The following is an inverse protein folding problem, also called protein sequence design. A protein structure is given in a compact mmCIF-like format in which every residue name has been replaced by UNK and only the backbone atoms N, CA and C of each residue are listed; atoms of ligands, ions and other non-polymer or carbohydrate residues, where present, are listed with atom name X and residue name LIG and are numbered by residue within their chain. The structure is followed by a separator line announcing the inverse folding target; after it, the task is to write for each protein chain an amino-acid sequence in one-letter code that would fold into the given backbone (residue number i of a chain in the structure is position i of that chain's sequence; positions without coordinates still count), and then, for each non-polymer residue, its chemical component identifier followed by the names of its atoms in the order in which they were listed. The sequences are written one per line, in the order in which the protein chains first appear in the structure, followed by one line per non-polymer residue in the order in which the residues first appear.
data_IF_750392381977
#
_entry.id   IF_750392381977
#
_cell.length_a   1.000
_cell.length_b   1.000
_cell.length_c   1.000
_cell.angle_alpha   90.00
_cell.angle_beta   90.00
_cell.angle_gamma   90.00
#
_symmetry.space_group_name_H-M   'P 1'
#
loop_
_entity.id
_entity.type
_entity.pdbx_description
1 polymer ?
#
# COMPACT_ATOMS: atom_id res chain seq x y z
N UNK A 1 -13.37 -7.25 20.40
CA UNK A 1 -13.86 -8.01 19.05
C UNK A 1 -14.46 -7.25 17.95
N UNK A 2 -14.41 -7.49 16.67
CA UNK A 2 -15.28 -7.07 15.86
C UNK A 2 -16.16 -8.19 15.53
N UNK A 3 -17.84 -7.51 15.38
CA UNK A 3 -18.77 -8.22 14.56
C UNK A 3 -18.40 -8.83 13.53
N UNK A 4 -18.27 -7.52 12.86
CA UNK A 4 -18.26 -7.48 11.27
C UNK A 4 -16.76 -8.52 10.45
N UNK A 5 -16.15 -8.49 11.56
CA UNK A 5 -14.95 -9.56 10.69
C UNK A 5 -15.27 -10.89 10.92
N UNK A 6 -16.05 -11.22 12.29
CA UNK A 6 -16.33 -12.29 12.27
C UNK A 6 -17.45 -13.37 11.21
N UNK A 7 -18.32 -11.91 11.23
CA UNK A 7 -19.88 -12.11 10.06
C UNK A 7 -19.36 -12.48 8.83
N UNK A 8 -18.36 -11.89 8.30
CA UNK A 8 -18.08 -11.84 6.56
C UNK A 8 -16.94 -12.74 7.15
N UNK A 9 -16.35 -13.52 8.03
CA UNK A 9 -15.24 -14.58 8.22
C UNK A 9 -13.87 -14.17 7.58
N UNK A 10 -13.65 -12.03 8.04
CA UNK A 10 -12.48 -12.11 6.60
C UNK A 10 -11.08 -11.99 7.76
N UNK A 11 -11.19 -12.59 8.80
CA UNK A 11 -10.32 -13.23 9.63
C UNK A 11 -9.29 -14.42 9.61
N UNK A 12 -9.88 -14.90 8.98
CA UNK A 12 -9.50 -16.15 7.99
C UNK A 12 -9.45 -16.16 6.73
N UNK A 13 -10.77 -15.70 6.17
CA UNK A 13 -10.44 -15.80 4.75
C UNK A 13 -10.87 -14.45 3.59
N UNK A 14 -9.84 -13.33 3.84
CA UNK A 14 -10.19 -12.07 3.61
C UNK A 14 -10.11 -12.21 1.67
N UNK A 15 -11.03 -11.31 1.13
CA UNK A 15 -11.11 -11.43 -0.26
C UNK A 15 -9.39 -11.06 -0.63
N UNK A 16 -9.12 -11.29 -1.71
CA UNK A 16 -7.66 -10.87 -2.97
C UNK A 16 -7.99 -9.58 -3.86
N UNK A 17 -6.99 -8.81 -3.88
CA UNK A 17 -6.72 -8.09 -4.82
C UNK A 17 -5.03 -8.28 -5.01
N UNK A 18 -4.59 -9.32 -6.09
CA UNK A 18 -3.47 -9.89 -6.88
C UNK A 18 -3.52 -10.62 -5.12
N UNK A 19 -1.79 -10.16 -4.93
CA UNK A 19 -1.10 -10.75 -3.61
C UNK A 19 -1.44 -10.05 -2.40
N UNK A 20 -2.47 -9.37 -2.15
CA UNK A 20 -2.81 -8.14 -1.38
C UNK A 20 -4.29 -8.79 -0.30
N UNK A 21 -4.52 -8.91 0.68
CA UNK A 21 -5.66 -9.21 1.52
C UNK A 21 -6.95 -7.88 1.61
N UNK A 22 -7.36 -8.05 0.78
CA UNK A 22 -8.62 -7.08 0.94
C UNK A 22 -9.73 -7.16 1.90
N UNK A 23 -9.96 -6.50 2.93
CA UNK A 23 -11.32 -6.30 3.70
C UNK A 23 -11.86 -5.28 3.69
N UNK A 24 -12.97 -6.27 3.25
CA UNK A 24 -14.61 -4.65 2.86
C UNK A 24 -15.08 -4.72 4.25
N UNK A 25 -15.01 -3.78 5.32
CA UNK A 25 -15.46 -3.53 5.89
C UNK A 25 -15.64 -1.81 6.42
N UNK A 26 -16.63 -1.78 7.45
CA UNK A 26 -17.09 -0.44 7.10
C UNK A 26 -17.55 0.03 9.05
N UNK A 27 -17.57 -1.10 9.99
CA UNK A 27 -18.15 -1.04 11.43
C UNK A 27 -16.71 -1.26 11.95
N UNK A 28 -15.78 -1.88 11.58
CA UNK A 28 -14.85 -2.13 12.03
C UNK A 28 -13.53 -0.69 12.39
N UNK A 29 -13.39 -0.43 13.93
CA UNK A 29 -12.44 0.37 14.31
C UNK A 29 -10.87 0.09 14.11
N UNK A 30 -9.84 0.84 13.83
CA UNK A 30 -8.61 0.49 13.46
C UNK A 30 -7.99 -0.24 15.11
N UNK A 31 -8.80 0.17 16.21
CA UNK A 31 -7.80 -0.58 17.30
C UNK A 31 -8.59 -2.11 17.40
N UNK A 32 -9.82 -2.59 16.92
CA UNK A 32 -10.31 -3.65 16.85
C UNK A 32 -9.29 -4.82 15.41
N UNK A 33 -8.78 -4.04 14.20
CA UNK A 33 -8.07 -4.30 13.33
C UNK A 33 -6.85 -5.19 14.28
N UNK A 34 -5.95 -3.47 14.94
CA UNK A 34 -4.92 -4.09 15.27
C UNK A 34 -4.91 -5.95 16.44
N UNK A 35 -5.84 -5.30 17.05
CA UNK A 35 -5.96 -6.38 18.25
C UNK A 35 -6.49 -8.09 17.75
N UNK A 36 -7.51 -8.03 16.45
CA UNK A 36 -7.26 -8.85 15.43
C UNK A 36 -5.51 -9.61 14.15
N UNK A 37 -4.80 -8.76 14.39
CA UNK A 37 -3.92 -8.72 13.95
C UNK A 37 -4.02 -8.64 12.27
N UNK A 38 -4.64 -7.98 11.97
CA UNK A 38 -4.88 -7.15 10.42
C UNK A 38 -4.08 -6.07 9.92
N UNK A 39 -3.43 -5.31 10.90
CA UNK A 39 -2.84 -4.00 10.47
C UNK A 39 -1.36 -4.30 11.82
N UNK A 40 -0.64 -3.38 11.68
CA UNK A 40 0.63 -3.64 12.60
C UNK A 40 0.13 -3.29 14.38
N UNK A 41 0.55 -4.15 15.01
CA UNK A 41 -0.04 -3.76 16.47
C UNK A 41 1.08 -1.96 17.35
N UNK A 42 0.47 -1.65 16.72
CA UNK A 42 1.13 0.31 17.06
C UNK A 42 0.14 0.92 17.98
N UNK A 43 0.35 2.06 18.64
CA UNK A 43 -0.64 2.74 19.07
C UNK A 43 -0.42 3.96 17.71
N UNK A 44 -2.30 3.93 17.81
CA UNK A 44 -2.83 4.62 16.44
C UNK A 44 -3.61 6.26 17.46
N UNK A 45 -3.28 6.24 18.81
CA UNK A 45 -3.70 7.36 19.55
C UNK A 45 -5.10 7.90 19.50
N UNK A 46 -6.16 8.75 18.80
CA UNK A 46 -7.19 9.32 19.28
C UNK A 46 -7.86 8.50 17.71
N UNK A 47 -7.25 7.81 16.64
CA UNK A 47 -7.42 7.56 15.71
C UNK A 47 -8.24 5.93 15.85
N UNK A 48 -7.39 5.27 16.92
CA UNK A 48 -7.76 4.08 17.49
C UNK A 48 -9.39 4.05 17.70
N UNK A 49 -10.15 4.87 17.93
CA UNK A 49 -11.42 4.63 17.68
C UNK A 49 -12.18 5.00 16.77
N UNK A 50 -11.59 5.56 15.61
CA UNK A 50 -11.93 5.55 13.86
C UNK A 50 -12.56 4.24 13.74
N UNK A 51 -13.58 4.16 13.07
CA UNK A 51 -14.17 3.10 11.81
C UNK A 51 -13.12 3.58 10.58
N UNK A 52 -12.78 2.57 9.96
CA UNK A 52 -12.42 2.53 8.77
C UNK A 52 -13.30 1.52 7.63
N UNK A 53 -13.68 2.32 6.49
CA UNK A 53 -14.05 1.31 5.56
C UNK A 53 -12.95 0.52 4.81
N UNK A 54 -13.11 -0.12 3.66
CA UNK A 54 -12.00 -1.16 3.39
C UNK A 54 -10.55 -0.99 3.05
N UNK A 55 -10.24 -2.00 3.69
CA UNK A 55 -8.67 -1.58 3.78
C UNK A 55 -7.86 -2.52 2.21
N UNK A 56 -6.61 -2.34 2.18
CA UNK A 56 -5.46 -3.50 0.80
C UNK A 56 -4.51 -3.57 1.86
N UNK A 57 -3.94 -4.67 2.43
CA UNK A 57 -3.35 -5.07 3.26
C UNK A 57 -2.34 -6.31 3.13
N UNK A 58 -1.24 -5.96 3.23
CA UNK A 58 0.06 -7.03 2.97
C UNK A 58 0.66 -7.07 4.31
N UNK A 59 0.83 -8.42 4.88
CA UNK A 59 1.90 -8.88 6.25
C UNK A 59 1.54 -7.67 7.37
N UNK A 60 0.71 -7.39 7.31
CA UNK A 60 -0.03 -6.01 8.52
C UNK A 60 0.41 -4.72 7.74
N UNK A 61 0.90 -4.56 6.83
CA UNK A 61 1.18 -3.11 5.98
C UNK A 61 -0.22 -2.50 5.22
N UNK A 62 -0.70 -1.72 5.74
CA UNK A 62 -1.83 -1.18 4.94
C UNK A 62 -1.15 0.03 3.46
N UNK A 63 -2.00 -1.12 2.52
CA UNK A 63 -1.26 -0.51 0.92
C UNK A 63 -2.12 0.05 0.68
N UNK A 64 -3.35 1.11 1.16
CA UNK A 64 -4.51 1.44 0.32
C UNK A 64 -5.44 1.31 1.54
N UNK A 65 -6.01 2.82 1.63
CA UNK A 65 -7.26 2.96 2.61
C UNK A 65 -8.20 3.35 1.83
N UNK A 66 -9.43 2.84 1.72
CA UNK A 66 -10.53 2.94 0.56
C UNK A 66 -11.58 3.68 1.73
N UNK A 67 -12.23 4.95 1.26
CA UNK A 67 -13.52 5.21 1.91
C UNK A 67 -14.76 5.41 0.90
N UNK A 68 -15.32 4.71 1.11
CA UNK A 68 -16.78 4.70 -0.03
C UNK A 68 -18.06 5.23 0.69
N UNK A 69 -18.09 6.75 0.01
CA UNK A 69 -19.27 7.57 0.15
C UNK A 69 -20.89 6.95 -0.83
N UNK A 70 -21.98 7.60 0.03
CA UNK A 70 -22.96 7.68 -1.05
C UNK A 70 -23.39 8.41 -2.55
N UNK A 71 -23.40 8.07 -3.24
CA UNK A 71 -23.44 9.25 -4.52
C UNK A 71 -23.37 10.70 -4.21
N UNK A 72 -24.63 10.42 -3.57
CA UNK A 72 -25.51 12.18 -2.81
C UNK A 72 -24.29 12.84 -2.13
N UNK A 73 -23.47 12.42 -1.37
CA UNK A 73 -22.10 12.32 -0.42
C UNK A 73 -20.60 12.93 -1.32
N UNK A 74 -20.74 12.40 -2.27
CA UNK A 74 -19.99 12.24 -3.19
C UNK A 74 -19.90 13.16 -4.62
N UNK A 75 -20.90 13.94 -4.84
CA UNK A 75 -21.27 14.74 -6.04
C UNK A 75 -20.74 15.85 -6.58
N UNK A 76 -20.18 16.61 -5.30
CA UNK A 76 -19.75 18.00 -5.46
C UNK A 76 -18.17 18.16 -5.18
N UNK A 77 -17.18 18.84 -5.85
CA UNK A 77 -15.64 18.85 -5.52
C UNK A 77 -15.57 19.53 -3.77
N UNK A 78 -16.42 20.00 -2.92
CA UNK A 78 -16.17 20.22 -1.39
C UNK A 78 -16.92 19.38 -1.09
N UNK A 79 -17.45 18.17 -1.30
CA UNK A 79 -17.73 16.83 -0.46
C UNK A 79 -16.61 15.96 -0.75
N UNK A 80 -16.22 15.85 -2.29
CA UNK A 80 -15.41 15.03 -2.16
C UNK A 80 -13.82 15.63 -1.57
N UNK A 81 -13.18 16.74 -1.18
CA UNK A 81 -12.35 17.05 -0.38
C UNK A 81 -12.54 16.65 1.05
N UNK A 82 -13.73 17.44 1.54
CA UNK A 82 -14.27 16.53 2.91
C UNK A 82 -14.34 15.75 3.18
N UNK A 83 -14.46 14.58 2.79
CA UNK A 83 -13.80 12.91 2.71
C UNK A 83 -12.86 12.41 2.63
N UNK A 84 -12.07 13.45 1.56
CA UNK A 84 -10.59 13.02 1.43
C UNK A 84 -9.91 13.45 2.94
N UNK A 85 -10.26 14.72 3.31
CA UNK A 85 -9.67 15.47 4.79
C UNK A 85 -10.31 14.60 5.67
N UNK A 86 -11.32 14.02 5.79
CA UNK A 86 -11.32 13.05 7.08
C UNK A 86 -10.41 11.91 6.96
N UNK A 87 -10.64 11.06 6.21
CA UNK A 87 -9.53 10.13 6.06
C UNK A 87 -8.09 10.30 5.76
N UNK A 88 -7.07 11.39 5.37
CA UNK A 88 -5.80 11.59 5.55
C UNK A 88 -5.71 11.40 6.84
N UNK A 89 -6.03 11.71 7.92
CA UNK A 89 -5.10 11.55 9.22
C UNK A 89 -4.83 10.37 9.81
N UNK A 90 -5.71 9.18 8.86
CA UNK A 90 -6.12 8.38 9.38
C UNK A 90 -4.78 7.31 8.31
N UNK A 91 -5.15 7.38 7.44
CA UNK A 91 -4.22 7.16 6.31
C UNK A 91 -2.69 7.44 6.50
N UNK A 92 -2.58 8.73 7.70
CA UNK A 92 -1.06 9.18 7.79
C UNK A 92 -0.55 7.92 8.65
N UNK A 93 -1.86 7.87 9.96
CA UNK A 93 -1.63 6.82 10.83
C UNK A 93 -1.17 5.38 10.63
N UNK A 94 -1.73 5.12 9.36
CA UNK A 94 -1.75 3.24 9.05
C UNK A 94 -0.36 3.19 8.06
N UNK A 95 0.71 4.33 8.10
CA UNK A 95 1.47 4.43 7.14
C UNK A 95 1.21 3.97 5.88
N UNK A 96 0.21 4.30 5.27
CA UNK A 96 0.14 4.12 3.79
C UNK A 96 -0.12 5.01 2.69
N UNK A 97 0.69 5.11 1.81
CA UNK A 97 0.23 6.39 0.56
C UNK A 97 -0.25 6.07 -0.29
N UNK A 98 -1.78 5.93 -0.24
CA UNK A 98 -2.43 5.40 -0.98
C UNK A 98 -3.73 5.76 -0.30
N UNK A 99 -4.65 6.61 -1.11
CA UNK A 99 -6.17 6.90 -0.21
C UNK A 99 -7.42 7.04 -1.40
N UNK A 100 -7.94 5.68 -1.32
CA UNK A 100 -9.12 5.97 -2.57
C UNK A 100 -10.20 6.69 -1.87
N UNK A 101 -11.14 7.60 -2.48
CA UNK A 101 -12.04 8.10 -1.98
C UNK A 101 -13.52 7.52 -3.09
N UNK A 102 -14.58 6.97 -2.89
CA UNK A 102 -15.21 6.26 -4.33
C UNK A 102 -16.66 6.22 -3.57
N UNK A 103 -17.50 6.57 -4.32
CA UNK A 103 -19.05 5.91 -4.64
C UNK A 103 -19.66 4.83 -5.64
N UNK A 104 -18.40 4.10 -5.52
CA UNK A 104 -18.89 3.03 -6.28
C UNK A 104 -19.06 3.38 -8.17
N UNK A 105 -19.04 4.62 -8.62
CA UNK A 105 -18.64 4.56 -9.70
C UNK A 105 -18.01 5.91 -10.12
N UNK A 106 -17.37 6.69 -9.63
CA UNK A 106 -16.45 7.36 -9.31
C UNK A 106 -15.21 7.29 -8.80
N UNK A 107 -13.70 7.37 -8.54
CA UNK A 107 -13.10 7.51 -7.82
C UNK A 107 -11.88 8.39 -7.76
N UNK A 108 -11.91 8.82 -6.52
CA UNK A 108 -10.38 10.17 -6.13
C UNK A 108 -9.72 9.04 -5.43
N UNK A 109 -7.95 8.82 -6.29
CA UNK A 109 -6.88 8.59 -6.12
C UNK A 109 -6.11 9.75 -5.02
N UNK A 110 -5.87 9.57 -3.75
CA UNK A 110 -4.79 11.00 -3.21
C UNK A 110 -3.73 9.74 -2.68
N UNK A 111 -2.61 10.85 -3.08
CA UNK A 111 -1.04 10.60 -2.07
C UNK A 111 -1.21 11.18 -0.61
N UNK A 112 -1.45 10.50 0.32
CA UNK A 112 -1.27 10.64 1.62
C UNK A 112 -0.44 11.02 1.98
N UNK A 113 0.79 11.24 1.20
CA UNK A 113 2.13 12.34 2.01
C UNK A 113 2.02 13.46 1.68
N UNK A 114 1.26 13.84 0.57
CA UNK A 114 1.40 14.95 0.39
C UNK A 114 -0.29 15.61 0.19
N UNK A 115 -1.22 14.72 0.27
CA UNK A 115 -2.59 15.07 0.40
C UNK A 115 -3.33 15.76 -0.83
N UNK A 116 -2.71 15.46 -1.92
CA UNK A 116 -2.82 16.02 -3.60
C UNK A 116 -3.29 14.38 -4.09
N UNK A 117 -3.75 15.15 -5.12
CA UNK A 117 -4.55 14.17 -6.70
C UNK A 117 -3.42 13.40 -6.87
N UNK A 118 -3.45 11.73 -7.22
CA UNK A 118 -2.22 11.61 -7.73
C UNK A 118 -2.55 11.47 -9.64
N UNK A 119 -1.30 11.76 -10.26
CA UNK A 119 -1.70 11.98 -11.61
C UNK A 119 -1.48 11.00 -12.29
N UNK A 120 -1.79 11.13 -13.64
CA UNK A 120 -1.55 9.76 -14.81
C UNK A 120 0.19 10.40 -15.16
N UNK A 121 0.99 9.37 -16.27
CA UNK A 121 2.05 9.92 -16.42
C UNK A 121 1.90 10.80 -17.52
N UNK A 122 0.58 11.31 -17.90
CA UNK A 122 0.35 12.63 -19.00
C UNK A 122 0.21 13.98 -17.63
N UNK A 123 0.33 13.60 -16.21
CA UNK A 123 -0.03 15.40 -15.76
C UNK A 123 -1.64 15.33 -15.60
N UNK A 124 -2.35 14.56 -16.13
CA UNK A 124 -3.94 14.66 -15.90
C UNK A 124 -4.08 13.64 -14.44
N UNK A 125 -5.29 14.20 -13.38
CA UNK A 125 -5.49 13.73 -12.30
C UNK A 125 -6.39 12.37 -13.00
N UNK A 126 -5.59 10.84 -12.07
CA UNK A 126 -6.73 9.21 -12.02
C UNK A 126 -7.80 9.91 -12.35
N UNK A 127 -9.17 8.77 -13.45
CA UNK A 127 -10.37 8.84 -13.22
C UNK A 127 -10.59 7.97 -13.17
N UNK A 128 -9.47 6.70 -13.23
CA UNK A 128 -9.83 5.16 -13.24
C UNK A 128 -11.04 4.73 -11.85
N UNK A 129 -11.97 4.42 -12.55
CA UNK A 129 -12.51 3.57 -11.06
C UNK A 129 -11.64 2.58 -10.46
N UNK A 130 -12.04 2.42 -8.71
CA UNK A 130 -11.64 1.27 -8.20
C UNK A 130 -12.82 0.18 -8.21
N UNK A 131 -12.51 -0.33 -8.61
CA UNK A 131 -13.40 -1.83 -8.57
C UNK A 131 -11.86 -3.65 -8.52
N UNK A 132 -12.46 -3.64 -7.27
CA UNK A 132 -11.83 -4.99 -6.03
C UNK A 132 -11.44 -5.84 -6.86
N UNK A 133 -12.55 -6.16 -8.08
CA UNK A 133 -12.28 -7.50 -8.78
C UNK A 133 -11.99 -7.10 -10.16
N UNK A 134 -11.11 -5.87 -10.22
CA UNK A 134 -10.43 -5.35 -11.77
C UNK A 134 -9.23 -6.54 -12.01
N UNK A 135 -9.10 -7.10 -12.49
CA UNK A 135 -7.59 -8.03 -12.87
C UNK A 135 -6.67 -6.73 -13.18
N UNK A 136 -6.76 -5.88 -13.76
CA UNK A 136 -5.53 -4.71 -13.35
C UNK A 136 -5.41 -3.92 -12.00
N UNK A 137 -6.22 -3.92 -11.35
CA UNK A 137 -5.53 -3.55 -10.20
C UNK A 137 -4.90 -3.41 -9.57
N UNK A 138 -4.08 -4.33 -9.52
CA UNK A 138 -3.11 -5.07 -8.31
C UNK A 138 -1.70 -4.09 -9.26
N UNK A 139 -1.77 -4.12 -10.35
CA UNK A 139 -0.31 -3.59 -10.86
C UNK A 139 0.16 -2.73 -11.37
N UNK A 140 -1.61 -2.10 -11.12
CA UNK A 140 -1.49 -0.21 -11.26
C UNK A 140 -1.41 0.47 -10.08
N UNK A 141 -1.75 0.09 -8.49
CA UNK A 141 -1.54 0.30 -7.21
C UNK A 141 -0.01 0.10 -7.28
N UNK A 142 0.41 -1.25 -7.74
CA UNK A 142 1.44 -1.13 -7.82
C UNK A 142 2.71 0.00 -8.16
N UNK A 143 2.12 -0.05 -9.35
CA UNK A 143 2.65 1.54 -9.90
C UNK A 143 2.55 2.74 -9.74
N UNK A 144 1.64 3.01 -9.27
CA UNK A 144 1.36 4.45 -8.11
C UNK A 144 2.30 4.27 -7.02
N UNK A 145 2.13 3.25 -6.21
CA UNK A 145 3.11 3.65 -5.12
C UNK A 145 4.70 3.00 -5.18
N UNK A 146 5.14 2.79 -6.30
CA UNK A 146 6.45 2.90 -7.02
C UNK A 146 6.65 4.18 -7.53
N UNK A 147 6.04 5.00 -7.55
CA UNK A 147 6.02 6.23 -8.21
C UNK A 147 6.14 7.79 -7.58
N UNK A 148 4.91 7.67 -6.51
CA UNK A 148 4.61 8.85 -5.77
C UNK A 148 5.41 9.12 -4.63
N UNK A 149 5.39 10.18 -3.73
CA UNK A 149 6.52 10.19 -2.41
C UNK A 149 5.87 11.78 -2.15
N UNK A 150 6.91 11.84 -1.54
CA UNK A 150 6.56 13.23 -0.64
C UNK A 150 6.77 14.63 -1.77
N UNK A 151 7.19 14.37 -2.99
CA UNK A 151 7.83 15.15 -3.34
C UNK A 151 6.77 15.16 -4.97
N UNK A 152 6.33 14.21 -5.24
CA UNK A 152 5.90 13.54 -6.29
C UNK A 152 4.28 13.11 -6.45
N UNK A 153 3.32 13.42 -7.01
CA UNK A 153 2.34 12.90 -7.15
C UNK A 153 1.76 12.24 -8.62
N UNK A 154 3.10 12.29 -8.88
CA UNK A 154 2.34 11.51 -10.82
C UNK A 154 3.26 10.38 -10.55
N UNK A 155 2.58 9.18 -11.23
CA UNK A 155 2.76 8.38 -11.95
C UNK A 155 3.73 8.09 -12.62
N UNK A 156 5.11 7.65 -12.60
CA UNK A 156 6.13 7.47 -13.65
C UNK A 156 6.48 6.10 -14.17
N UNK A 157 6.81 6.88 -15.56
CA UNK A 157 6.60 5.50 -16.50
C UNK A 157 8.27 4.67 -15.49
N UNK A 158 7.52 3.33 -16.35
CA UNK A 158 7.85 1.97 -15.81
C UNK A 158 9.50 2.06 -16.33
N UNK A 159 10.68 2.55 -15.35
CA UNK A 159 12.10 2.87 -15.91
C UNK A 159 12.83 1.15 -15.73
N UNK A 160 13.23 0.82 -16.54
CA UNK A 160 13.96 -0.58 -16.26
C UNK A 160 15.33 -0.31 -15.27
N UNK A 161 16.00 -0.77 -14.23
CA UNK A 161 16.97 -0.32 -13.39
C UNK A 161 17.93 -0.89 -13.75
N UNK A 162 18.81 -0.81 -14.26
CA UNK A 162 19.99 -1.83 -14.22
C UNK A 162 20.55 -1.62 -13.09
N UNK A 163 20.85 -3.00 -12.24
CA UNK A 163 21.10 -3.23 -11.33
C UNK A 163 22.72 -3.46 -10.60
N UNK A 164 23.56 -3.23 -12.26
CA UNK A 164 24.86 -3.49 -12.23
C UNK A 164 25.88 -2.57 -10.93
N UNK A 165 25.26 -1.68 -10.71
CA UNK A 165 26.55 -0.68 -10.08
C UNK A 165 25.72 -1.06 -8.89
N UNK A 166 24.68 -1.53 -8.30
CA UNK A 166 24.56 -1.82 -6.82
C UNK A 166 25.02 -2.89 -6.65
N UNK A 167 25.39 -3.85 -7.54
CA UNK A 167 26.00 -5.50 -7.53
C UNK A 167 27.26 -4.82 -7.09
N UNK A 168 27.74 -4.09 -7.75
CA UNK A 168 29.18 -3.95 -7.55
C UNK A 168 29.86 -3.69 -6.29
N UNK A 169 29.10 -2.36 -5.99
CA UNK A 169 29.22 -2.01 -5.15
C UNK A 169 29.21 -3.09 -3.22
N UNK A 170 27.95 -3.78 -3.21
CA UNK A 170 27.75 -4.83 -2.38
C UNK A 170 28.89 -5.59 -2.36
N UNK A 171 29.38 -6.16 -3.41
CA UNK A 171 30.48 -6.81 -3.48
C UNK A 171 31.54 -6.34 -3.24
N UNK A 172 31.65 -5.27 -3.41
CA UNK A 172 33.26 -4.22 -2.96
C UNK A 172 32.82 -3.85 -1.68
N UNK A 173 31.34 -3.74 -1.12
CA UNK A 173 31.60 -3.65 0.31
C UNK A 173 31.68 -4.99 1.72
N UNK A 174 31.25 -5.96 0.46
CA UNK A 174 31.93 -7.69 1.43
C UNK A 174 33.39 -7.49 1.30
N UNK A 175 33.76 -7.75 0.59
CA UNK A 175 35.30 -7.59 0.34
C UNK A 175 35.81 -6.85 0.67
N UNK A 176 35.59 -5.16 1.48
CA UNK A 176 36.40 -4.97 2.18
C UNK A 176 36.20 -4.86 3.22
N UNK A 177 34.92 -5.45 4.35
CA UNK A 177 34.96 -6.09 5.39
C UNK A 177 35.22 -7.05 5.74
N UNK A 178 35.71 -7.84 5.11
CA UNK A 178 35.97 -9.66 4.97
C UNK A 178 36.98 -9.57 4.73
N UNK A 179 37.96 -9.24 4.15
CA UNK A 179 39.26 -9.59 3.41
C UNK A 179 39.39 -10.71 2.93
N UNK A 180 38.25 -11.47 2.67
CA UNK A 180 38.42 -12.73 1.94
C UNK A 180 39.04 -12.67 0.77
N UNK A 181 39.17 -13.80 0.13
CA UNK A 181 39.22 -14.01 -1.22
C UNK A 181 38.36 -13.52 -2.10
N UNK A 182 38.27 -13.20 -3.57
CA UNK A 182 37.28 -12.73 -3.95
C UNK A 182 36.55 -13.62 -4.30
N UNK A 183 36.82 -15.31 -5.11
CA UNK A 183 35.84 -16.36 -4.84
C UNK A 183 34.92 -16.22 -3.69
N UNK A 184 35.33 -16.38 -2.28
CA UNK A 184 34.46 -16.49 -1.40
C UNK A 184 33.69 -14.84 -1.46
N UNK A 185 34.04 -14.15 -1.45
CA UNK A 185 33.16 -12.60 -1.83
C UNK A 185 32.30 -12.79 -2.79
N UNK A 186 32.47 -13.41 -3.77
CA UNK A 186 31.38 -13.66 -4.39
C UNK A 186 30.43 -14.75 -4.22
N UNK A 187 31.00 -15.51 -3.78
CA UNK A 187 30.08 -16.80 -3.29
C UNK A 187 28.88 -15.92 -2.13
N UNK A 188 29.45 -15.24 -1.18
CA UNK A 188 28.48 -14.38 -0.48
C UNK A 188 27.68 -13.49 -0.98
N UNK A 189 28.15 -12.77 -2.07
CA UNK A 189 27.23 -12.18 -3.04
C UNK A 189 26.10 -12.91 -3.12
N UNK A 190 26.41 -14.00 -4.07
CA UNK A 190 25.49 -15.01 -4.37
C UNK A 190 24.24 -15.67 -3.28
N UNK A 191 25.04 -15.86 -2.17
CA UNK A 191 24.13 -16.57 -0.90
C UNK A 191 23.04 -15.33 -0.80
N UNK A 192 23.40 -14.08 -0.74
CA UNK A 192 22.69 -13.09 -0.49
C UNK A 192 21.57 -12.56 -1.24
N UNK A 193 21.66 -13.05 -2.53
CA UNK A 193 21.24 -12.10 -3.52
C UNK A 193 20.12 -13.80 -3.64
N UNK A 194 20.50 -14.99 -3.73
CA UNK A 194 19.66 -15.60 -3.44
C UNK A 194 18.50 -16.04 -2.15
N UNK A 195 19.57 -15.81 -0.79
CA UNK A 195 18.03 -15.72 -0.12
C UNK A 195 17.40 -14.19 -0.23
N UNK A 196 17.71 -13.55 -0.47
CA UNK A 196 16.57 -12.29 -1.00
C UNK A 196 15.55 -12.59 -2.44
N UNK A 197 15.90 -13.06 -3.00
CA UNK A 197 15.14 -13.41 -3.89
C UNK A 197 14.32 -14.81 -3.34
N UNK A 198 14.83 -15.86 -3.05
CA UNK A 198 13.35 -16.60 -2.21
C UNK A 198 13.07 -16.48 -0.79
N UNK A 199 13.28 -15.18 -0.31
CA UNK A 199 12.66 -14.09 0.30
C UNK A 199 11.34 -13.17 -0.06
N UNK A 200 11.59 -12.88 -1.12
CA UNK A 200 10.59 -12.68 -2.31
C UNK A 200 9.89 -13.46 -2.58
N UNK A 201 9.82 -14.66 -2.78
CA UNK A 201 9.34 -15.47 -3.39
C UNK A 201 8.45 -16.55 -2.04
N UNK A 202 8.37 -15.74 -0.98
CA UNK A 202 8.05 -16.51 0.58
C UNK A 202 8.49 -17.75 0.49
N UNK A 203 9.50 -18.79 0.04
CA UNK A 203 9.91 -19.60 0.33
C UNK A 203 10.87 -19.55 1.52
N UNK A 204 11.57 -18.97 2.29
CA UNK A 204 11.83 -18.43 3.39
C UNK A 204 11.63 -18.06 4.14
#
# INVERSE_FOLDING_TARGET
MSEELIQKDLINNPEKIGKWDFYNIGATTTKQLKENGIIRNVDYGKEEKKRVDPLIVQKKNVIAVIEYKKPAEFNTKVKKQKAIKQELEVARKLKTNILIATDGQESIWVNVLTGNFIQEETGKIIKKTFDPKDEKLPEFIEKINNSINEKNDQIKPKKLVNPTDLAKQIWQDIWSVSGATPENCLYTFVELFIFKYLSDLEVL
#
